data_IF_928767554579
#
_entry.id   IF_928767554579
#
_cell.length_a   1.000
_cell.length_b   1.000
_cell.length_c   1.000
_cell.angle_alpha   90.00
_cell.angle_beta   90.00
_cell.angle_gamma   90.00
#
_symmetry.space_group_name_H-M   'P 1'
#
loop_
_entity.id
_entity.type
_entity.pdbx_description
1 polymer ?
#
# COMPACT_ATOMS: atom_id res chain seq x y z
N UNK A 1 2.05 27.21 20.65
CA UNK A 1 1.02 27.65 19.66
C UNK A 1 1.29 26.11 19.02
N UNK A 2 0.06 25.67 18.96
CA UNK A 2 -0.10 24.42 18.11
C UNK A 2 -0.61 24.40 16.96
N UNK A 3 0.10 23.68 15.80
CA UNK A 3 -0.46 23.73 14.18
C UNK A 3 -1.22 22.08 14.28
N UNK A 4 -2.57 22.27 13.79
CA UNK A 4 -3.24 21.59 13.59
C UNK A 4 -2.72 20.95 11.93
N UNK A 5 -2.33 19.29 11.63
CA UNK A 5 -2.24 18.67 10.40
C UNK A 5 -3.53 19.40 9.54
N UNK A 6 -2.65 19.80 8.47
CA UNK A 6 -3.78 19.76 7.28
C UNK A 6 -3.52 19.04 6.12
N UNK A 7 -2.33 18.49 6.02
CA UNK A 7 -1.96 17.57 4.81
C UNK A 7 -1.25 16.57 5.23
N UNK A 8 -1.12 15.09 5.04
CA UNK A 8 -1.19 13.87 4.66
C UNK A 8 0.28 13.59 5.51
N UNK A 9 1.65 14.87 5.49
CA UNK A 9 2.62 14.32 5.54
C UNK A 9 2.86 15.67 6.44
N UNK A 10 3.31 15.79 7.93
CA UNK A 10 3.83 17.40 8.44
C UNK A 10 4.66 17.02 9.70
N UNK A 11 5.97 18.03 9.56
CA UNK A 11 6.45 18.02 10.31
C UNK A 11 6.80 18.42 11.60
N UNK A 12 6.88 17.64 12.42
CA UNK A 12 6.51 17.89 14.30
C UNK A 12 7.43 19.18 14.45
N UNK A 13 6.97 20.37 15.05
CA UNK A 13 7.58 21.61 15.10
C UNK A 13 8.90 21.06 16.00
N UNK A 14 10.23 21.50 15.86
CA UNK A 14 11.55 20.87 16.84
C UNK A 14 11.75 19.64 16.89
N UNK A 15 10.94 18.73 15.86
CA UNK A 15 10.77 17.65 16.35
C UNK A 15 11.44 16.59 14.76
N UNK A 16 12.79 15.84 14.57
CA UNK A 16 13.05 14.96 13.68
C UNK A 16 11.97 14.29 13.20
N UNK A 17 10.78 14.43 12.99
CA UNK A 17 9.81 13.53 12.18
C UNK A 17 9.11 14.54 11.44
N UNK A 18 8.08 13.30 10.80
CA UNK A 18 7.05 13.87 9.61
C UNK A 18 5.53 12.59 9.87
N UNK A 19 5.22 13.86 10.38
CA UNK A 19 3.37 12.81 10.90
C UNK A 19 2.52 12.26 9.62
N UNK A 20 2.28 11.02 9.58
CA UNK A 20 1.12 10.42 8.60
C UNK A 20 -0.35 10.86 9.26
N UNK A 21 -0.20 10.23 10.58
CA UNK A 21 -1.59 10.06 10.64
C UNK A 21 -1.96 9.16 11.77
N UNK A 22 -3.23 9.53 12.42
CA UNK A 22 -3.41 9.09 14.11
C UNK A 22 -4.21 8.20 14.15
N UNK A 23 -4.29 7.11 14.84
CA UNK A 23 -5.40 6.27 15.07
C UNK A 23 -5.76 5.46 16.39
N UNK A 24 -6.74 5.36 17.15
CA UNK A 24 -6.77 4.85 18.25
C UNK A 24 -7.13 3.47 18.06
N UNK A 25 -6.18 2.55 18.84
CA UNK A 25 -5.74 1.31 18.67
C UNK A 25 -6.05 0.51 19.92
N UNK A 26 -7.56 -0.08 19.95
CA UNK A 26 -7.76 -0.72 20.88
C UNK A 26 -7.70 -2.00 20.71
N UNK A 27 -6.72 -2.96 20.27
CA UNK A 27 -6.48 -4.04 19.72
C UNK A 27 -5.46 -5.01 21.12
N UNK A 28 -4.97 -3.96 21.62
CA UNK A 28 -4.26 -4.29 22.54
C UNK A 28 -4.40 -3.33 23.88
N UNK A 29 -4.74 -3.90 25.50
CA UNK A 29 -4.81 -3.52 26.48
C UNK A 29 -3.68 -3.04 27.09
N UNK A 30 -3.42 -1.72 27.43
CA UNK A 30 -4.24 -0.69 28.24
C UNK A 30 -4.21 -0.02 26.33
N UNK A 31 -5.52 0.30 25.56
CA UNK A 31 -5.65 0.97 24.56
C UNK A 31 -4.29 2.34 24.28
N UNK A 32 -4.34 2.47 22.79
CA UNK A 32 -3.08 3.55 22.88
C UNK A 32 -3.59 4.06 21.69
N UNK A 33 -3.03 5.53 21.50
CA UNK A 33 -2.96 6.16 20.44
C UNK A 33 -1.89 6.27 19.21
N UNK A 34 -2.36 5.33 18.20
CA UNK A 34 -1.01 5.03 17.69
C UNK A 34 -0.78 5.80 16.24
N UNK A 35 0.16 6.74 16.79
CA UNK A 35 0.83 7.53 15.46
C UNK A 35 1.58 6.78 14.45
N UNK A 36 1.37 6.56 12.70
CA UNK A 36 2.22 6.62 12.34
C UNK A 36 3.28 7.81 11.70
N UNK A 37 4.51 7.75 11.86
CA UNK A 37 5.53 8.64 11.02
C UNK A 37 6.57 8.61 10.34
N UNK A 38 7.49 9.00 9.84
CA UNK A 38 8.60 8.88 9.27
C UNK A 38 9.65 9.69 10.11
N UNK A 39 10.68 9.00 10.91
CA UNK A 39 11.29 9.71 11.85
C UNK A 39 13.09 9.21 11.43
N UNK A 40 13.29 10.75 11.78
CA UNK A 40 15.48 10.03 12.02
C UNK A 40 15.89 9.64 12.67
N UNK A 41 16.47 8.73 12.51
CA UNK A 41 17.25 7.96 13.79
C UNK A 41 17.74 8.09 14.74
N UNK A 42 18.68 9.08 14.87
CA UNK A 42 19.80 9.57 15.31
C UNK A 42 19.78 11.43 15.40
N UNK A 43 19.75 12.14 16.28
CA UNK A 43 19.55 11.34 17.87
C UNK A 43 18.05 10.89 18.05
N UNK A 44 17.74 9.98 19.30
CA UNK A 44 16.37 9.47 19.37
C UNK A 44 15.46 11.06 19.30
N UNK A 45 14.25 10.47 19.28
CA UNK A 45 13.34 11.41 19.46
C UNK A 45 12.48 11.78 20.26
N UNK A 46 12.71 12.36 21.84
CA UNK A 46 11.68 12.29 22.82
C UNK A 46 10.84 13.22 22.56
N UNK A 47 8.94 12.99 23.15
CA UNK A 47 7.95 13.39 22.38
C UNK A 47 6.88 13.15 24.19
N UNK A 48 6.36 14.10 24.36
CA UNK A 48 4.99 13.57 25.11
C UNK A 48 3.52 14.27 24.54
N UNK A 49 2.52 13.33 24.65
CA UNK A 49 1.58 13.18 24.17
C UNK A 49 0.47 13.85 24.69
N UNK A 50 -0.71 14.85 24.22
CA UNK A 50 -1.26 15.22 25.07
C UNK A 50 -2.67 15.25 24.55
N UNK A 51 -4.14 14.44 25.07
CA UNK A 51 -4.77 14.30 24.58
C UNK A 51 -6.69 15.31 24.44
N UNK A 52 -7.39 15.67 23.50
CA UNK A 52 -8.13 16.25 23.56
C UNK A 52 -9.38 15.41 23.98
N UNK A 53 -9.88 15.36 24.75
CA UNK A 53 -11.34 15.04 25.51
C UNK A 53 -12.17 15.80 25.96
N UNK A 54 -13.41 15.29 25.98
CA UNK A 54 -14.70 16.06 26.47
C UNK A 54 -14.67 17.24 26.33
N UNK A 55 -15.12 18.48 25.69
CA UNK A 55 -15.05 19.52 25.31
C UNK A 55 -13.86 20.51 24.81
N UNK A 56 -12.34 19.16 24.25
CA UNK A 56 -11.37 19.92 22.89
C UNK A 56 -10.47 20.24 23.94
N UNK A 57 -10.20 20.51 25.28
CA UNK A 57 -9.24 20.63 26.03
C UNK A 57 -8.43 19.45 26.39
N UNK A 58 -6.75 19.86 26.07
CA UNK A 58 -6.23 18.62 26.30
C UNK A 58 -5.81 18.37 27.67
N UNK A 59 -5.89 17.67 28.26
CA UNK A 59 -6.29 17.09 29.77
C UNK A 59 -5.04 16.35 30.32
N UNK A 60 -4.83 15.03 29.53
CA UNK A 60 -3.75 13.91 29.50
C UNK A 60 -2.66 14.27 28.92
N UNK A 61 -1.49 13.79 29.80
CA UNK A 61 -0.01 14.19 29.61
C UNK A 61 0.06 12.51 29.36
N UNK A 62 0.98 12.19 28.39
CA UNK A 62 1.59 10.79 28.78
C UNK A 62 3.13 11.18 27.98
N UNK A 63 3.92 10.28 28.50
CA UNK A 63 5.36 10.32 27.67
C UNK A 63 4.76 9.07 26.46
N UNK A 64 5.11 9.59 24.97
CA UNK A 64 5.88 8.73 23.75
C UNK A 64 6.79 7.90 23.78
N UNK A 65 6.26 6.85 23.26
CA UNK A 65 7.13 5.65 22.96
C UNK A 65 7.32 5.66 21.37
N UNK A 66 8.73 5.52 20.92
CA UNK A 66 8.47 5.97 19.56
C UNK A 66 9.61 4.71 19.20
N UNK A 67 9.17 3.83 18.37
CA UNK A 67 9.17 2.72 18.27
C UNK A 67 9.47 2.53 16.78
N UNK A 68 10.74 3.12 16.21
CA UNK A 68 11.17 2.80 14.56
C UNK A 68 11.16 1.35 14.17
N UNK A 69 10.54 0.92 12.93
CA UNK A 69 10.19 -0.05 12.09
C UNK A 69 11.91 -0.22 11.79
N UNK A 70 12.10 -2.27 11.98
CA UNK A 70 13.39 -2.65 11.43
C UNK A 70 13.45 -2.85 10.46
N UNK A 71 12.58 -2.45 9.47
CA UNK A 71 12.99 -2.90 7.77
C UNK A 71 13.33 -1.49 7.26
N UNK A 72 13.94 -0.23 7.67
CA UNK A 72 14.33 0.80 7.59
C UNK A 72 15.76 0.62 6.44
N UNK A 73 15.80 -0.35 6.16
CA UNK A 73 17.34 -1.14 5.18
C UNK A 73 18.44 0.01 5.01
N UNK A 74 18.96 0.37 6.27
CA UNK A 74 19.80 1.08 6.58
C UNK A 74 19.84 2.91 6.06
N UNK A 75 18.80 3.00 5.58
CA UNK A 75 18.19 4.60 5.49
C UNK A 75 18.25 5.54 6.98
N UNK A 76 18.74 6.46 6.73
CA UNK A 76 18.64 7.78 7.96
C UNK A 76 17.55 7.90 8.66
N UNK A 77 15.96 7.83 7.66
CA UNK A 77 15.02 7.76 8.52
C UNK A 77 14.15 6.60 8.58
N UNK A 78 13.18 5.83 9.29
CA UNK A 78 12.27 5.16 9.04
C UNK A 78 11.51 5.45 9.37
N UNK A 79 10.27 4.70 9.16
CA UNK A 79 8.94 4.25 9.15
C UNK A 79 9.13 3.99 10.99
N UNK A 80 7.69 4.39 11.84
CA UNK A 80 7.65 4.40 13.25
C UNK A 80 6.35 4.80 13.24
N UNK A 81 6.17 3.88 14.84
CA UNK A 81 4.75 4.31 15.51
C UNK A 81 5.73 5.11 16.71
N UNK A 82 4.32 6.18 17.00
CA UNK A 82 4.66 6.64 18.13
C UNK A 82 3.52 6.82 18.91
N UNK A 83 3.51 5.72 20.15
CA UNK A 83 2.63 5.24 20.67
C UNK A 83 2.22 6.44 22.21
N UNK A 84 1.16 6.76 22.07
CA UNK A 84 0.59 7.65 23.23
C UNK A 84 -0.29 6.52 24.04
N UNK A 85 0.46 6.51 25.41
CA UNK A 85 -0.79 5.14 25.94
C UNK A 85 -1.84 5.87 26.92
N UNK A 86 -3.28 5.61 26.86
CA UNK A 86 -4.33 5.76 27.47
C UNK A 86 -5.04 5.36 29.06
N UNK A 87 -3.58 4.52 28.91
CA UNK A 87 -3.59 3.99 30.22
C UNK A 87 -3.84 5.06 31.86
N UNK A 88 -3.92 4.74 32.60
CA UNK A 88 -4.51 4.68 33.95
C UNK A 88 -4.85 7.01 33.63
N UNK A 89 -5.45 7.21 32.33
CA UNK A 89 -6.00 8.37 32.34
C UNK A 89 -7.95 8.59 31.90
N UNK A 90 -8.34 9.77 32.30
CA UNK A 90 -9.35 9.57 32.09
C UNK A 90 -10.54 9.54 30.75
N UNK A 91 -9.57 9.84 29.68
CA UNK A 91 -9.48 10.20 28.21
C UNK A 91 -9.51 8.79 27.96
N UNK A 92 -10.75 7.65 27.47
CA UNK A 92 -10.58 6.69 26.65
C UNK A 92 -10.44 6.43 25.34
N UNK A 93 -11.31 8.07 25.08
CA UNK A 93 -11.55 8.23 23.57
C UNK A 93 -11.24 9.43 23.10
N UNK A 94 -10.23 9.68 23.11
CA UNK A 94 -9.51 11.04 22.62
C UNK A 94 -10.13 11.14 20.93
N UNK A 95 -10.27 12.64 20.50
CA UNK A 95 -10.47 12.91 19.18
C UNK A 95 -9.57 13.07 18.49
N UNK A 96 -8.40 14.14 19.23
CA UNK A 96 -7.10 14.58 18.59
C UNK A 96 -6.04 14.35 19.85
N UNK A 97 -4.89 13.90 19.18
CA UNK A 97 -3.28 14.34 20.24
C UNK A 97 -2.49 15.06 19.34
N UNK A 98 -1.71 15.72 20.52
CA UNK A 98 -1.21 16.98 19.99
C UNK A 98 0.46 15.89 20.26
N UNK A 99 1.32 16.21 19.64
CA UNK A 99 2.52 16.11 20.36
C UNK A 99 3.36 17.11 20.41
N UNK A 100 4.43 17.44 21.56
CA UNK A 100 5.06 17.86 21.90
C UNK A 100 6.63 17.69 21.90
N UNK A 101 7.69 17.90 21.28
CA UNK A 101 9.10 17.94 21.54
C UNK A 101 9.86 18.23 22.81
N UNK A 102 10.63 17.45 23.71
CA UNK A 102 11.33 17.68 24.53
C UNK A 102 12.63 18.22 24.38
N UNK A 103 12.66 18.66 23.19
CA UNK A 103 13.94 19.13 22.74
C UNK A 103 14.30 21.02 23.07
N UNK A 104 12.80 21.29 22.91
CA UNK A 104 12.59 22.90 22.81
C UNK A 104 11.08 23.23 23.17
N UNK A 105 11.35 23.89 24.67
CA UNK A 105 10.11 23.93 25.24
C UNK A 105 9.92 25.63 24.68
N UNK A 106 9.54 25.91 22.84
CA UNK A 106 9.55 27.09 22.83
C UNK A 106 7.32 27.56 22.79
N UNK A 107 7.04 26.12 23.37
CA UNK A 107 5.43 25.77 23.47
C UNK A 107 4.75 25.63 22.18
N UNK A 108 5.15 25.42 21.46
CA UNK A 108 4.93 24.65 19.91
C UNK A 108 4.64 23.45 20.25
N UNK A 109 3.56 22.94 19.39
CA UNK A 109 3.50 21.52 19.20
C UNK A 109 2.51 20.94 17.94
N UNK A 110 2.60 20.06 18.16
CA UNK A 110 1.94 18.91 16.83
C UNK A 110 0.65 18.35 16.93
N UNK A 111 -0.22 18.95 16.10
CA UNK A 111 -1.64 18.53 16.39
C UNK A 111 -2.07 17.45 15.57
N UNK A 112 -2.73 16.61 15.68
CA UNK A 112 -4.03 15.08 14.89
C UNK A 112 -5.08 15.06 15.30
N UNK A 113 -6.02 14.78 14.04
CA UNK A 113 -6.76 14.69 13.86
C UNK A 113 -6.66 12.76 14.40
N UNK A 114 -7.43 11.81 15.40
CA UNK A 114 -7.67 10.66 15.12
C UNK A 114 -8.40 10.04 14.37
N UNK A 115 -8.19 9.55 13.26
CA UNK A 115 -8.76 9.13 12.00
C UNK A 115 -10.22 8.68 12.20
N UNK A 116 -9.73 7.71 13.39
CA UNK A 116 -11.19 6.67 13.54
C UNK A 116 -11.99 6.90 15.13
N UNK A 117 -11.80 7.96 15.32
CA UNK A 117 -12.42 8.61 16.73
C UNK A 117 -14.11 8.16 16.60
N UNK A 118 -14.21 9.03 15.51
CA UNK A 118 -15.70 8.68 14.81
C UNK A 118 -15.96 7.41 14.41
N UNK A 119 -15.35 6.41 14.28
CA UNK A 119 -15.68 5.12 13.72
C UNK A 119 -15.61 4.23 15.01
N UNK A 120 -16.75 3.64 15.78
CA UNK A 120 -16.32 2.25 16.25
C UNK A 120 -15.98 1.06 15.31
N UNK A 121 -15.39 0.12 16.18
CA UNK A 121 -14.82 -1.20 15.61
C UNK A 121 -16.19 -1.44 15.18
N UNK A 122 -16.05 -2.20 13.83
CA UNK A 122 -17.10 -3.04 13.25
C UNK A 122 -17.92 -3.62 13.66
N UNK A 123 -19.32 -3.91 14.18
CA UNK A 123 -19.47 -4.73 14.36
C UNK A 123 -19.45 -6.38 13.28
N UNK A 124 -18.99 -7.19 13.57
CA UNK A 124 -18.68 -8.52 12.70
C UNK A 124 -19.82 -8.57 11.39
N UNK A 125 -18.84 -7.85 10.18
CA UNK A 125 -20.14 -7.99 9.06
C UNK A 125 -20.35 -7.01 8.23
N UNK A 126 -20.17 -5.47 9.15
CA UNK A 126 -20.59 -4.71 8.16
C UNK A 126 -19.43 -3.30 8.00
N UNK A 127 -18.92 -4.80 6.95
CA UNK A 127 -17.61 -3.65 6.01
C UNK A 127 -18.44 -3.34 4.94
N UNK A 128 -17.88 -1.73 4.55
CA UNK A 128 -17.48 -1.34 3.18
C UNK A 128 -17.38 -1.79 1.83
N UNK A 129 -16.36 -2.53 2.36
CA UNK A 129 -15.19 -2.99 1.46
C UNK A 129 -14.93 -4.45 1.88
N UNK A 130 -15.70 -5.83 0.94
CA UNK A 130 -14.71 -7.04 1.00
C UNK A 130 -13.06 -6.90 0.94
N UNK A 131 -13.22 -6.54 -0.21
CA UNK A 131 -11.49 -6.10 -0.59
C UNK A 131 -11.25 -4.94 -0.67
N UNK A 132 -9.60 -4.44 -0.16
CA UNK A 132 -9.54 -3.55 -0.76
C UNK A 132 -7.71 -3.42 -1.28
N UNK A 133 -7.14 -2.59 -1.76
CA UNK A 133 -5.63 -2.94 -2.77
C UNK A 133 -4.88 -1.75 -2.09
N UNK A 134 -3.88 -2.07 -1.44
CA UNK A 134 -2.93 -0.86 -0.72
C UNK A 134 -2.01 -1.13 -1.60
N UNK A 135 -0.89 -0.19 -2.77
CA UNK A 135 -0.86 0.21 -3.56
C UNK A 135 0.60 1.64 -2.81
N UNK A 136 1.62 1.27 -3.11
CA UNK A 136 2.63 1.66 -2.13
C UNK A 136 2.99 3.43 -3.05
N UNK A 137 4.01 4.02 -3.02
CA UNK A 137 4.00 5.14 -3.50
C UNK A 137 4.25 5.21 -4.96
N UNK A 138 3.30 5.90 -5.91
CA UNK A 138 3.92 6.33 -7.30
C UNK A 138 4.80 7.69 -7.71
N UNK A 139 6.00 7.01 -8.55
CA UNK A 139 7.46 8.48 -8.06
C UNK A 139 7.56 7.95 -9.86
N UNK A 140 8.88 8.96 -9.77
CA UNK A 140 9.35 9.05 -11.06
C UNK A 140 8.61 9.66 -12.50
N UNK A 141 7.53 10.02 -12.31
CA UNK A 141 6.42 10.35 -13.45
C UNK A 141 6.02 8.79 -13.88
N UNK A 142 5.95 8.01 -13.31
CA UNK A 142 5.32 6.55 -13.77
C UNK A 142 4.12 7.12 -14.72
N UNK A 143 4.20 5.91 -15.44
CA UNK A 143 3.56 6.29 -17.24
C UNK A 143 3.26 5.18 -17.49
N UNK A 144 2.67 4.18 -16.82
CA UNK A 144 2.73 2.95 -17.61
C UNK A 144 1.06 2.52 -17.88
N UNK A 145 0.33 3.39 -18.38
CA UNK A 145 -0.91 3.58 -18.38
C UNK A 145 -1.98 2.30 -18.66
N UNK A 146 -1.39 1.37 -20.19
CA UNK A 146 -1.95 0.37 -20.13
C UNK A 146 -2.04 -0.77 -19.18
N UNK A 147 -0.81 -0.64 -18.75
CA UNK A 147 -0.84 -1.83 -17.39
C UNK A 147 -1.04 -1.09 -16.05
N UNK A 148 -1.68 -0.55 -15.82
CA UNK A 148 -2.68 0.53 -14.75
C UNK A 148 -3.99 -0.20 -14.82
N UNK A 149 -4.39 0.41 -16.47
CA UNK A 149 -5.59 0.37 -15.94
C UNK A 149 -6.48 -1.13 -16.21
N UNK A 150 -5.31 -2.27 -16.72
CA UNK A 150 -5.45 -3.11 -16.76
C UNK A 150 -5.61 -3.69 -15.36
N UNK A 151 -4.23 -3.42 -14.71
CA UNK A 151 -4.76 -4.04 -13.15
C UNK A 151 -5.77 -3.26 -12.31
N UNK A 152 -6.26 -2.03 -12.98
CA UNK A 152 -7.59 -2.01 -12.01
C UNK A 152 -8.82 -2.42 -12.66
N UNK A 153 -9.05 -2.70 -13.81
CA UNK A 153 -10.08 -3.91 -14.39
C UNK A 153 -9.83 -5.15 -13.49
N UNK A 154 -8.18 -5.31 -13.58
CA UNK A 154 -8.63 -6.96 -12.68
C UNK A 154 -8.88 -6.61 -11.62
N UNK A 155 -8.42 -6.27 -10.58
CA UNK A 155 -8.51 -5.84 -8.84
C UNK A 155 -10.43 -5.60 -8.81
N UNK A 156 -10.93 -5.18 -9.67
CA UNK A 156 -12.44 -4.96 -10.00
C UNK A 156 -12.74 -5.98 -10.19
N UNK A 157 -12.54 -6.91 -11.21
CA UNK A 157 -13.22 -8.15 -11.57
C UNK A 157 -12.70 -9.36 -10.38
N UNK A 158 -11.55 -9.20 -9.76
CA UNK A 158 -11.47 -10.20 -8.62
C UNK A 158 -11.93 -10.24 -7.37
N UNK A 159 -12.34 -8.72 -7.43
CA UNK A 159 -13.93 -7.86 -5.94
C UNK A 159 -13.49 -6.76 -4.97
N UNK A 160 -12.38 -5.64 -5.80
CA UNK A 160 -11.73 -5.35 -5.01
C UNK A 160 -12.67 -4.01 -5.08
N UNK A 161 -13.03 -3.56 -3.49
CA UNK A 161 -14.48 -2.19 -3.91
C UNK A 161 -13.61 -1.06 -3.68
N UNK A 162 -11.95 -1.21 -3.30
CA UNK A 162 -11.19 0.39 -3.04
C UNK A 162 -10.25 -0.45 -3.58
N UNK A 163 -8.85 0.69 -3.94
CA UNK A 163 -7.65 0.92 -4.49
C UNK A 163 -7.13 2.00 -3.80
N UNK A 164 -6.10 2.02 -2.65
CA UNK A 164 -5.41 3.07 -2.34
C UNK A 164 -4.17 3.54 -3.02
N UNK A 165 -4.02 4.42 -3.60
CA UNK A 165 -2.47 4.83 -4.21
C UNK A 165 -1.95 5.85 -3.62
N UNK A 166 -0.55 5.54 -2.99
CA UNK A 166 0.05 6.88 -2.19
C UNK A 166 0.30 7.87 -3.78
N UNK A 167 0.32 8.97 -4.39
CA UNK A 167 1.16 9.62 -5.26
C UNK A 167 2.19 10.47 -5.36
N UNK A 168 3.61 10.11 -5.39
CA UNK A 168 4.56 11.27 -5.36
C UNK A 168 4.59 12.11 -6.81
N UNK A 169 4.84 11.21 -7.74
CA UNK A 169 4.16 12.09 -8.72
C UNK A 169 3.97 10.73 -9.81
N UNK A 170 3.25 11.00 -10.87
CA UNK A 170 2.83 10.71 -12.09
C UNK A 170 2.48 11.40 -13.42
N UNK A 171 2.86 10.17 -14.70
CA UNK A 171 2.65 11.09 -15.91
C UNK A 171 1.35 11.46 -16.41
N UNK A 172 1.16 12.45 -17.40
CA UNK A 172 -0.16 13.35 -17.28
C UNK A 172 -1.00 12.45 -17.93
N UNK A 173 -0.90 11.60 -19.12
CA UNK A 173 -1.89 10.24 -19.16
C UNK A 173 -2.33 9.47 -18.43
N UNK A 174 -1.30 8.85 -17.10
CA UNK A 174 -1.78 8.10 -16.00
C UNK A 174 -2.48 9.04 -15.07
N UNK A 175 -2.28 10.60 -14.93
CA UNK A 175 -3.32 10.91 -14.04
C UNK A 175 -5.01 11.15 -14.37
N UNK A 176 -4.87 11.57 -15.84
CA UNK A 176 -6.67 11.70 -16.53
C UNK A 176 -6.90 9.76 -15.50
N UNK A 177 -6.51 8.97 -16.18
CA UNK A 177 -6.90 7.36 -15.84
C UNK A 177 -7.19 7.33 -14.43
N UNK A 178 -5.97 7.70 -13.58
CA UNK A 178 -6.19 8.14 -12.04
C UNK A 178 -7.56 8.52 -11.74
N UNK A 179 -7.93 9.84 -12.45
CA UNK A 179 -9.05 10.90 -12.05
C UNK A 179 -10.34 10.05 -12.58
N UNK A 180 -10.08 9.72 -13.11
CA UNK A 180 -11.37 8.69 -13.95
C UNK A 180 -11.66 7.30 -12.61
N UNK A 181 -10.77 6.91 -12.54
CA UNK A 181 -10.81 5.66 -11.21
C UNK A 181 -11.50 6.48 -10.04
N UNK A 182 -11.14 7.86 -9.23
CA UNK A 182 -11.45 7.98 -8.51
C UNK A 182 -12.68 8.94 -8.72
N UNK A 183 -13.34 8.97 -10.03
CA UNK A 183 -14.90 9.29 -9.85
C UNK A 183 -15.52 8.37 -10.03
N UNK A 184 -15.32 6.96 -10.62
CA UNK A 184 -16.23 5.81 -10.48
C UNK A 184 -15.96 5.18 -8.78
N UNK A 185 -15.19 5.98 -7.69
CA UNK A 185 -14.95 5.17 -6.54
C UNK A 185 -13.94 4.32 -6.07
N UNK A 186 -13.46 3.52 -7.37
CA UNK A 186 -12.74 2.58 -7.34
C UNK A 186 -11.34 3.15 -6.75
N UNK A 187 -10.48 4.04 -6.97
CA UNK A 187 -9.43 4.41 -6.44
C UNK A 187 -9.25 5.62 -5.23
N UNK A 188 -9.19 5.69 -4.20
CA UNK A 188 -8.48 6.57 -3.60
C UNK A 188 -7.15 7.26 -3.57
N UNK A 189 -6.87 8.54 -4.55
CA UNK A 189 -5.38 8.61 -4.58
C UNK A 189 -5.35 9.39 -3.65
N UNK A 190 -3.89 9.18 -2.35
CA UNK A 190 -3.58 10.03 -1.39
C UNK A 190 -2.03 10.66 -1.72
N UNK A 191 -2.37 12.06 -1.91
CA UNK A 191 -0.81 13.00 -2.43
C UNK A 191 -0.43 12.35 -1.24
N UNK A 192 1.21 12.58 -1.79
CA UNK A 192 2.14 11.94 -1.20
C UNK A 192 3.83 12.80 -1.03
N UNK A 193 3.59 14.05 -0.34
CA UNK A 193 4.80 14.92 -1.20
C UNK A 193 5.86 14.42 -0.07
N UNK A 194 6.54 13.61 -0.30
CA UNK A 194 7.65 13.05 0.70
C UNK A 194 9.16 13.82 0.03
N UNK A 195 8.96 14.06 -0.94
CA UNK A 195 10.45 15.21 -1.86
C UNK A 195 10.28 16.54 -1.50
N UNK A 196 9.29 16.85 -0.73
CA UNK A 196 9.21 18.42 0.03
C UNK A 196 10.02 18.00 0.95
N UNK A 197 10.02 17.42 2.06
CA UNK A 197 10.77 16.94 3.04
C UNK A 197 11.81 16.34 3.46
N UNK A 198 12.04 15.63 2.04
CA UNK A 198 12.93 14.70 2.76
C UNK A 198 14.03 13.98 1.30
N UNK A 199 14.67 13.64 0.46
CA UNK A 199 15.49 13.24 -0.50
C UNK A 199 15.29 11.52 -0.37
N UNK A 200 13.95 11.16 -1.23
CA UNK A 200 13.65 10.10 -1.22
C UNK A 200 14.90 9.13 -1.93
N UNK A 201 15.17 7.55 -1.62
CA UNK A 201 15.60 6.89 -2.09
C UNK A 201 15.20 6.19 -3.48
N UNK A 202 15.45 5.94 -4.69
CA UNK A 202 15.18 5.45 -5.29
C UNK A 202 15.25 3.94 -5.98
N UNK A 203 16.19 3.43 -5.10
CA UNK A 203 16.60 1.99 -4.86
C UNK A 203 16.48 1.61 -3.30
N UNK A 204 17.17 0.08 -3.16
CA UNK A 204 16.70 -0.80 -2.27
C UNK A 204 17.73 -0.43 -0.76
N UNK A 205 18.44 -0.55 -1.28
CA UNK A 205 19.57 -0.95 -0.37
C UNK A 205 21.10 0.43 -0.16
N UNK A 206 21.10 1.13 1.38
CA UNK A 206 22.13 2.37 1.41
C UNK A 206 23.00 1.57 2.12
N UNK A 207 24.15 1.86 1.59
CA UNK A 207 24.33 3.70 1.08
C UNK A 207 24.60 3.09 -0.24
N UNK A 208 24.19 1.90 -1.48
CA UNK A 208 23.86 1.66 -2.75
C UNK A 208 23.32 2.79 -3.23
N UNK A 209 22.54 3.05 -2.82
CA UNK A 209 20.78 3.86 -3.59
C UNK A 209 20.70 4.53 -2.64
N UNK A 210 21.07 5.93 -2.65
CA UNK A 210 21.22 6.81 -1.31
C UNK A 210 20.01 7.70 -1.29
N UNK A 211 19.67 8.41 0.06
CA UNK A 211 18.33 9.20 -0.25
C UNK A 211 18.45 8.92 1.50
N UNK A 212 17.62 9.78 2.15
CA UNK A 212 17.37 9.74 3.69
C UNK A 212 15.80 8.48 3.86
N UNK A 213 15.45 8.60 2.94
CA UNK A 213 14.29 7.39 3.13
C UNK A 213 14.33 5.84 2.05
N UNK A 214 13.91 5.35 2.40
CA UNK A 214 13.49 3.92 1.28
C UNK A 214 12.55 4.36 0.52
N UNK A 215 13.00 4.21 -0.64
CA UNK A 215 11.93 3.81 -1.79
C UNK A 215 10.57 4.96 -2.01
N UNK A 216 10.82 5.98 -1.29
CA UNK A 216 9.82 6.82 -1.66
C UNK A 216 8.79 6.99 -0.36
N UNK A 217 9.65 6.57 0.72
CA UNK A 217 8.71 6.32 2.22
C UNK A 217 7.82 5.22 2.38
N UNK A 218 7.54 3.98 1.01
CA UNK A 218 6.94 2.86 1.07
C UNK A 218 6.20 2.26 2.33
N UNK A 219 7.06 2.24 3.16
CA UNK A 219 6.89 1.28 4.29
C UNK A 219 6.01 2.29 4.85
N UNK A 220 5.86 3.69 5.02
CA UNK A 220 4.65 3.85 6.12
C UNK A 220 3.60 4.32 5.16
N UNK A 221 3.60 4.73 3.79
CA UNK A 221 2.70 4.69 2.92
C UNK A 221 1.52 3.18 2.84
N UNK A 222 2.46 2.13 3.03
CA UNK A 222 1.86 0.73 3.36
C UNK A 222 1.03 0.65 4.43
N UNK A 223 1.65 1.34 5.87
CA UNK A 223 0.96 1.23 6.77
C UNK A 223 -0.23 2.26 7.24
N UNK A 224 0.09 3.55 6.67
CA UNK A 224 -1.07 4.36 6.49
C UNK A 224 -2.31 3.87 5.80
N UNK A 225 -1.96 3.08 4.60
CA UNK A 225 -3.71 2.58 4.02
C UNK A 225 -3.96 1.22 4.66
N UNK A 226 -2.98 0.40 5.44
CA UNK A 226 -3.56 -0.51 7.07
C UNK A 226 -4.39 -0.37 7.37
N UNK A 227 -4.31 1.22 7.97
CA UNK A 227 -4.61 1.64 9.20
C UNK A 227 -5.67 2.46 9.12
N UNK A 228 -6.14 2.74 7.75
CA UNK A 228 -6.68 4.06 7.27
C UNK A 228 -8.16 2.65 6.71
N UNK A 229 -8.35 1.73 6.53
CA UNK A 229 -8.98 0.70 6.35
C UNK A 229 -9.22 -0.43 7.10
N UNK A 230 -8.91 -0.43 7.92
CA UNK A 230 -8.88 -1.81 9.36
C UNK A 230 -10.16 -1.82 9.57
N UNK A 231 -11.19 -0.63 9.78
CA UNK A 231 -12.00 -0.99 10.06
C UNK A 231 -13.46 -0.74 9.20
N UNK A 232 -13.09 -0.43 7.91
CA UNK A 232 -14.35 -0.54 6.55
C UNK A 232 -13.59 -1.44 5.36
N UNK A 233 -12.83 -2.14 6.18
CA UNK A 233 -12.36 -3.43 4.87
C UNK A 233 -12.34 -4.58 5.37
N UNK A 234 -12.74 -5.74 4.77
CA UNK A 234 -12.58 -6.81 5.41
C UNK A 234 -11.16 -7.85 5.06
N UNK A 235 -10.76 -7.51 3.92
CA UNK A 235 -9.50 -8.10 3.43
C UNK A 235 -8.58 -6.83 2.97
N UNK A 236 -7.46 -6.87 2.77
CA UNK A 236 -6.54 -5.81 2.68
C UNK A 236 -4.89 -6.72 1.62
N UNK A 237 -5.39 -6.06 0.19
CA UNK A 237 -4.24 -6.65 -0.69
C UNK A 237 -3.18 -5.90 -0.61
N UNK A 238 -1.88 -5.91 -0.25
CA UNK A 238 -0.77 -5.16 -0.44
C UNK A 238 -0.11 -5.72 -1.48
N UNK A 239 -0.27 -5.15 -2.30
CA UNK A 239 0.10 -5.34 -4.07
C UNK A 239 1.30 -4.22 -4.78
N UNK A 240 1.89 -4.28 -5.37
CA UNK A 240 2.45 -3.06 -6.45
C UNK A 240 1.68 -3.19 -7.76
N UNK A 241 1.52 -2.23 -8.35
CA UNK A 241 0.81 -1.68 -9.72
C UNK A 241 1.09 -3.05 -10.20
N UNK A 242 2.16 -3.36 -10.70
CA UNK A 242 2.49 -4.59 -12.05
C UNK A 242 2.27 -5.71 -10.73
N UNK A 243 2.01 -5.74 -10.21
CA UNK A 243 1.29 -7.27 -9.08
C UNK A 243 0.04 -7.80 -8.84
N UNK A 244 -0.66 -8.66 -9.10
CA UNK A 244 -1.62 -9.19 -9.50
C UNK A 244 -1.90 -10.79 -8.77
N UNK A 245 -2.55 -10.65 -7.62
CA UNK A 245 -2.94 -11.86 -6.94
C UNK A 245 -4.31 -12.82 -7.82
N UNK A 246 -3.68 -13.86 -9.02
CA UNK A 246 -4.92 -14.64 -9.22
C UNK A 246 -4.56 -16.12 -8.75
N UNK A 247 -6.17 -16.32 -8.31
CA UNK A 247 -6.39 -17.34 -8.20
C UNK A 247 -6.48 -18.60 -8.81
N UNK A 248 -6.39 -19.71 -8.76
CA UNK A 248 -5.97 -20.85 -9.45
C UNK A 248 -7.61 -21.53 -10.27
N UNK A 249 -8.13 -21.97 -9.17
CA UNK A 249 -9.23 -22.83 -9.35
C UNK A 249 -10.56 -21.79 -9.15
N UNK A 250 -10.36 -20.34 -8.77
CA UNK A 250 -11.26 -19.50 -8.56
C UNK A 250 -11.45 -18.37 -9.31
N UNK A 251 -12.96 -17.98 -9.64
CA UNK A 251 -12.88 -16.89 -10.07
C UNK A 251 -12.58 -15.56 -9.78
N UNK A 252 -12.46 -15.11 -8.11
CA UNK A 252 -12.87 -14.00 -7.87
C UNK A 252 -11.55 -14.67 -6.08
N UNK A 253 -11.53 -13.13 -5.89
CA UNK A 253 -10.98 -12.99 -4.05
C UNK A 253 -11.58 -13.74 -2.77
N UNK A 254 -12.79 -13.48 -3.14
CA UNK A 254 -13.98 -13.81 -2.28
C UNK A 254 -13.70 -15.13 -2.20
N UNK A 255 -13.87 -15.99 -3.55
CA UNK A 255 -14.20 -17.19 -3.60
C UNK A 255 -12.68 -18.04 -2.82
N UNK A 256 -11.73 -17.75 -3.55
CA UNK A 256 -10.32 -18.00 -2.58
C UNK A 256 -10.12 -18.01 -1.51
N UNK A 257 -10.66 -17.08 -0.64
CA UNK A 257 -10.54 -16.95 0.75
C UNK A 257 -11.32 -17.66 1.72
N UNK A 258 -12.56 -17.87 1.07
CA UNK A 258 -13.39 -18.82 1.45
C UNK A 258 -13.03 -20.10 1.49
N UNK A 259 -11.58 -20.98 0.69
CA UNK A 259 -11.32 -22.04 1.03
C UNK A 259 -9.58 -22.18 1.70
N UNK A 260 -8.93 -20.84 1.00
CA UNK A 260 -7.77 -20.60 2.17
C UNK A 260 -8.30 -20.22 3.69
N UNK A 261 -9.62 -20.01 4.06
CA UNK A 261 -9.65 -19.79 5.63
C UNK A 261 -10.15 -20.84 6.66
N UNK A 262 -10.83 -22.04 5.61
CA UNK A 262 -11.14 -23.65 5.41
C UNK A 262 -9.68 -24.32 5.86
N UNK A 263 -8.75 -23.70 5.09
CA UNK A 263 -7.29 -24.78 5.03
C UNK A 263 -6.59 -23.88 6.36
N UNK A 264 -6.49 -22.78 6.22
CA UNK A 264 -5.41 -22.05 7.21
C UNK A 264 -5.59 -21.48 8.45
N UNK A 265 -6.73 -20.85 8.03
CA UNK A 265 -7.80 -19.51 8.87
C UNK A 265 -6.56 -18.73 9.61
N UNK A 266 -5.86 -18.07 8.83
CA UNK A 266 -4.77 -17.38 9.17
C UNK A 266 -5.05 -15.91 9.06
N UNK A 267 -4.06 -14.62 9.80
CA UNK A 267 -4.35 -13.52 9.99
C UNK A 267 -3.75 -12.91 8.42
N UNK A 268 -2.79 -13.29 7.76
CA UNK A 268 -2.07 -13.17 6.84
C UNK A 268 -1.75 -14.34 5.89
N UNK A 269 -1.95 -14.51 4.33
CA UNK A 269 -2.01 -15.20 3.84
C UNK A 269 -0.93 -14.73 2.53
N UNK A 270 0.15 -15.28 2.17
CA UNK A 270 1.25 -14.66 1.99
C UNK A 270 1.14 -15.57 0.12
N UNK A 271 1.47 -15.18 -0.76
CA UNK A 271 1.75 -15.50 -2.22
C UNK A 271 3.07 -15.47 -2.49
N UNK A 272 3.31 -16.79 -3.18
CA UNK A 272 4.78 -16.74 -4.06
C UNK A 272 4.90 -15.60 -5.19
N UNK A 273 5.95 -15.04 -5.32
CA UNK A 273 5.89 -14.43 -6.91
C UNK A 273 6.17 -15.50 -7.84
N UNK A 274 5.75 -14.84 -9.35
CA UNK A 274 5.81 -15.77 -10.42
C UNK A 274 5.95 -14.57 -11.11
N UNK A 275 7.18 -13.88 -11.77
CA UNK A 275 7.86 -13.16 -12.76
C UNK A 275 7.29 -13.56 -14.23
N UNK A 276 6.32 -12.81 -14.88
CA UNK A 276 5.88 -12.67 -16.25
C UNK A 276 7.05 -11.44 -16.96
N UNK A 277 7.94 -11.86 -17.60
CA UNK A 277 9.02 -10.88 -18.27
C UNK A 277 8.50 -9.99 -19.31
N UNK A 278 8.89 -8.95 -19.32
CA UNK A 278 8.48 -7.59 -20.46
C UNK A 278 9.20 -8.24 -21.86
N UNK A 279 9.78 -8.68 -22.14
CA UNK A 279 10.83 -9.78 -23.15
C UNK A 279 9.96 -10.63 -23.60
N UNK A 280 9.14 -11.43 -22.84
CA UNK A 280 8.50 -12.82 -23.18
C UNK A 280 7.15 -12.30 -23.61
N UNK A 281 6.90 -11.63 -24.98
CA UNK A 281 5.65 -10.98 -25.29
C UNK A 281 5.52 -12.25 -26.24
N UNK A 282 4.10 -12.71 -26.26
CA UNK A 282 3.45 -13.51 -28.13
C UNK A 282 2.37 -12.89 -28.91
N UNK A 283 2.58 -13.22 -29.97
CA UNK A 283 1.43 -12.31 -30.92
C UNK A 283 -0.03 -12.82 -30.81
N UNK A 284 -0.39 -12.00 -30.85
CA UNK A 284 -2.16 -12.85 -30.91
C UNK A 284 -2.79 -11.76 -32.02
N UNK A 285 -1.73 -11.54 -32.83
CA UNK A 285 -2.68 -10.64 -33.64
C UNK A 285 -3.39 -9.44 -33.96
N UNK A 286 -4.24 -8.96 -34.19
CA UNK A 286 -5.37 -8.21 -34.03
C UNK A 286 -6.20 -8.08 -32.99
N UNK A 287 -5.94 -8.66 -32.08
CA UNK A 287 -7.01 -9.01 -30.45
C UNK A 287 -6.46 -7.31 -29.95
N UNK A 288 -5.31 -6.91 -29.92
CA UNK A 288 -5.04 -5.73 -29.00
C UNK A 288 -4.98 -4.82 -29.60
N UNK A 289 -5.05 -4.86 -30.87
CA UNK A 289 -4.65 -3.64 -32.18
C UNK A 289 -5.32 -2.22 -31.48
N UNK A 290 -6.57 -1.84 -30.53
CA UNK A 290 -7.12 -1.16 -29.95
C UNK A 290 -5.65 -0.10 -29.06
N UNK A 291 -5.27 -0.93 -28.77
CA UNK A 291 -4.43 -0.26 -27.74
C UNK A 291 -2.80 -0.27 -27.82
N UNK A 292 -2.69 -0.13 -29.47
CA UNK A 292 -1.81 0.41 -30.14
C UNK A 292 -1.64 2.23 -30.08
N UNK A 293 -0.33 2.68 -29.70
CA UNK A 293 0.40 3.65 -28.87
C UNK A 293 -1.01 4.20 -27.40
N UNK A 294 -0.91 3.40 -27.15
CA UNK A 294 -1.17 3.58 -25.01
C UNK A 294 -0.19 3.29 -24.71
N UNK A 295 0.61 4.27 -24.15
CA UNK A 295 1.45 4.39 -23.24
C UNK A 295 1.87 2.91 -22.13
N UNK A 296 2.80 2.09 -21.94
CA UNK A 296 2.96 1.19 -21.16
C UNK A 296 2.90 -0.21 -21.41
N UNK A 297 2.41 -1.35 -21.10
CA UNK A 297 3.00 -2.43 -21.26
C UNK A 297 1.36 -3.37 -21.09
N UNK A 298 1.02 -4.31 -22.00
CA UNK A 298 0.07 -4.82 -22.30
C UNK A 298 0.44 -6.67 -21.25
N UNK A 299 -0.31 -6.85 -20.09
CA UNK A 299 0.00 -7.85 -19.27
C UNK A 299 -0.44 -8.95 -19.92
N UNK A 300 -1.45 -9.01 -21.02
CA UNK A 300 -2.40 -10.12 -21.34
C UNK A 300 -1.62 -10.75 -22.34
N UNK A 301 -0.63 -10.09 -23.27
CA UNK A 301 0.53 -10.70 -24.10
C UNK A 301 1.37 -11.53 -23.25
N UNK A 302 1.66 -11.34 -22.04
CA UNK A 302 2.46 -12.00 -21.18
C UNK A 302 2.22 -12.95 -20.37
N UNK A 303 2.15 -15.03 -21.36
CA UNK A 303 1.83 -15.35 -20.77
C UNK A 303 2.76 -16.86 -20.47
N UNK A 304 3.64 -16.02 -20.32
CA UNK A 304 5.03 -17.00 -19.99
C UNK A 304 5.50 -16.25 -18.81
N UNK A 305 5.88 -17.35 -17.99
CA UNK A 305 6.52 -16.66 -16.57
C UNK A 305 8.07 -17.73 -16.12
N UNK A 306 8.72 -16.78 -15.74
CA UNK A 306 10.37 -17.32 -15.53
C UNK A 306 10.41 -18.84 -14.01
N UNK A 307 10.75 -20.30 -14.53
CA UNK A 307 10.98 -20.77 -13.42
C UNK A 307 11.17 -20.05 -12.00
N UNK A 308 10.74 -20.60 -10.80
CA UNK A 308 11.14 -19.63 -9.43
C UNK A 308 12.67 -20.23 -9.23
N UNK A 309 13.30 -19.05 -8.37
CA UNK A 309 14.43 -19.31 -7.45
C UNK A 309 14.41 -20.79 -6.67
N UNK A 310 15.52 -21.87 -7.08
CA UNK A 310 15.01 -22.51 -5.70
C UNK A 310 15.84 -22.41 -4.66
N UNK A 311 16.92 -21.78 -5.20
CA UNK A 311 18.21 -21.41 -3.89
C UNK A 311 18.38 -19.97 -3.56
N UNK A 312 17.34 -18.81 -4.04
CA UNK A 312 17.16 -17.57 -3.38
C UNK A 312 15.89 -17.41 -3.08
N UNK A 313 15.85 -16.02 -2.24
CA UNK A 313 14.81 -15.91 -1.83
C UNK A 313 13.72 -14.74 -3.11
N UNK A 314 12.25 -15.41 -2.77
CA UNK A 314 11.25 -15.20 -3.43
C UNK A 314 10.20 -14.15 -3.18
N UNK A 315 10.34 -13.04 -3.55
CA UNK A 315 9.71 -12.37 -2.41
C UNK A 315 8.34 -12.87 -2.81
N UNK A 316 7.17 -11.70 -1.71
CA UNK A 316 5.85 -12.49 -1.89
C UNK A 316 5.08 -11.22 -1.36
N UNK A 317 3.76 -11.19 -1.89
CA UNK A 317 2.78 -10.45 -1.49
C UNK A 317 1.70 -10.74 -0.63
N UNK A 318 0.23 -9.91 -0.40
CA UNK A 318 0.00 -11.13 0.31
C UNK A 318 -1.56 -10.47 0.83
N UNK A 319 -2.37 -11.22 0.77
CA UNK A 319 -3.85 -10.82 1.65
C UNK A 319 -3.69 -10.76 3.24
N UNK A 320 -4.21 -9.98 3.61
CA UNK A 320 -4.52 -10.21 5.22
C UNK A 320 -5.92 -9.86 6.08
N UNK A 321 -6.03 -9.81 7.46
CA UNK A 321 -6.77 -9.30 7.88
C UNK A 321 -6.31 -7.80 8.87
N UNK A 322 -6.67 -6.90 8.15
CA UNK A 322 -5.98 -5.60 8.52
C UNK A 322 -6.49 -5.33 10.23
N UNK A 323 -7.16 -5.85 11.05
CA UNK A 323 -7.27 -6.20 12.32
C UNK A 323 -6.31 -7.37 13.04
N UNK A 324 -6.10 -7.74 12.75
CA UNK A 324 -5.15 -8.44 13.36
C UNK A 324 -3.85 -8.14 12.58
N UNK A 325 -3.05 -6.92 12.22
CA UNK A 325 -1.83 -7.00 11.55
C UNK A 325 -1.85 -5.19 12.53
N UNK A 326 -0.50 -5.26 12.72
CA UNK A 326 -0.01 -3.99 13.49
C UNK A 326 0.97 -3.18 12.54
N UNK A 327 1.62 -4.07 11.72
CA UNK A 327 2.78 -3.64 11.06
C UNK A 327 3.54 -4.15 10.10
N UNK A 328 3.28 -3.65 8.55
CA UNK A 328 3.63 -4.30 7.78
C UNK A 328 4.95 -3.83 6.44
N UNK A 329 5.89 -4.61 6.10
CA UNK A 329 6.60 -4.18 5.36
C UNK A 329 6.33 -4.47 3.39
N UNK A 330 7.49 -4.49 2.88
CA UNK A 330 6.74 -4.41 1.47
C UNK A 330 6.49 -6.06 1.20
N UNK A 331 7.31 -7.14 1.24
CA UNK A 331 7.42 -8.76 1.44
C UNK A 331 6.24 -9.13 2.30
N UNK A 332 6.31 -8.99 3.52
CA UNK A 332 5.74 -9.55 4.55
C UNK A 332 5.22 -8.54 5.51
N UNK A 333 4.09 -9.46 6.58
CA UNK A 333 3.76 -9.03 7.78
C UNK A 333 5.27 -8.72 8.83
N UNK A 334 5.69 -7.65 9.53
CA UNK A 334 6.44 -7.24 10.69
C UNK A 334 6.05 -8.17 12.04
N UNK A 335 4.62 -7.18 12.19
CA UNK A 335 4.15 -7.83 13.51
C UNK A 335 2.48 -8.20 13.56
N UNK A 336 1.86 -9.27 13.41
CA UNK A 336 0.35 -9.74 13.96
C UNK A 336 0.00 -10.33 14.83
N UNK A 337 -1.23 -10.44 15.67
CA UNK A 337 -1.83 -11.18 16.17
C UNK A 337 -2.23 -12.72 16.18
N UNK A 338 -1.97 -13.08 14.59
CA UNK A 338 -2.76 -14.19 13.91
C UNK A 338 -1.47 -14.67 13.10
N UNK A 339 -1.78 -16.32 12.66
CA UNK A 339 -1.02 -16.88 11.81
C UNK A 339 -0.69 -16.21 10.51
N UNK A 340 0.22 -16.75 10.08
CA UNK A 340 0.93 -16.40 8.56
C UNK A 340 1.03 -17.94 7.99
N UNK A 341 0.40 -17.94 7.15
CA UNK A 341 0.23 -18.76 5.89
C UNK A 341 0.78 -18.33 4.68
N UNK A 342 1.99 -19.63 4.26
CA UNK A 342 2.34 -19.63 2.49
C UNK A 342 1.04 -20.35 2.09
N UNK A 343 0.49 -19.69 1.00
CA UNK A 343 -0.50 -20.28 -0.09
C UNK A 343 0.00 -21.05 -1.37
N UNK A 344 -0.36 -22.33 -1.28
CA UNK A 344 0.20 -23.18 -2.16
C UNK A 344 -0.02 -22.11 -3.95
N UNK A 345 1.16 -22.58 -4.68
CA UNK A 345 0.78 -21.92 -5.73
C UNK A 345 0.29 -22.40 -6.83
N UNK A 346 -0.38 -24.06 -6.61
CA UNK A 346 -1.78 -24.80 -6.89
C UNK A 346 -3.37 -24.02 -6.40
N UNK A 347 -3.40 -23.21 -5.56
CA UNK A 347 -4.68 -22.48 -5.62
C UNK A 347 -4.54 -21.10 -5.98
N UNK A 348 -3.36 -20.23 -5.74
CA UNK A 348 -3.31 -18.96 -5.77
C UNK A 348 -1.87 -18.68 -6.65
N UNK A 349 -1.17 -17.72 -7.63
CA UNK A 349 -0.24 -17.09 -7.54
C UNK A 349 -0.28 -15.28 -7.63
N UNK A 350 0.83 -14.95 -7.38
CA UNK A 350 1.17 -13.75 -7.33
C UNK A 350 2.40 -13.58 -8.91
N UNK A 351 1.03 -13.05 -10.09
CA UNK A 351 1.75 -12.50 -11.38
C UNK A 351 2.59 -11.26 -10.76
N UNK A 352 3.93 -11.12 -11.29
CA UNK A 352 4.37 -10.04 -11.25
C UNK A 352 4.95 -9.73 -12.73
N UNK A 353 4.24 -8.31 -13.59
CA UNK A 353 4.80 -8.28 -14.67
C UNK A 353 6.31 -7.42 -14.81
N UNK A 354 7.16 -7.37 -15.33
CA UNK A 354 8.32 -7.01 -14.94
C UNK A 354 9.70 -6.80 -15.70
N UNK A 355 10.49 -6.26 -15.94
CA UNK A 355 12.06 -6.73 -16.16
C UNK A 355 12.32 -8.15 -15.82
N UNK A 356 12.97 -9.45 -16.33
CA UNK A 356 13.02 -10.47 -16.40
C UNK A 356 14.52 -10.46 -14.83
N UNK A 357 14.42 -11.20 -14.20
CA UNK A 357 14.99 -11.61 -13.20
C UNK A 357 15.91 -12.59 -13.80
N UNK A 358 15.71 -13.27 -14.10
CA UNK A 358 16.59 -14.82 -15.10
C UNK A 358 16.74 -14.24 -17.21
N UNK A 359 17.33 -13.03 -16.80
CA UNK A 359 17.79 -12.92 -18.61
C UNK A 359 18.44 -13.38 -19.49
N UNK A 360 18.69 -14.75 -18.88
CA UNK A 360 19.65 -16.11 -19.65
C UNK A 360 18.52 -17.29 -20.36
N UNK A 361 17.29 -16.72 -20.08
CA UNK A 361 16.33 -17.78 -19.87
C UNK A 361 15.46 -17.63 -21.56
N UNK A 362 15.87 -18.45 -22.61
CA UNK A 362 15.58 -18.50 -23.74
C UNK A 362 13.44 -17.88 -23.35
N UNK A 363 13.02 -17.35 -24.46
CA UNK A 363 11.34 -17.35 -24.44
C UNK A 363 11.02 -18.67 -24.88
N UNK A 364 11.43 -19.71 -25.31
CA UNK A 364 10.74 -21.38 -25.40
C UNK A 364 11.30 -22.00 -24.24
N UNK A 365 11.90 -21.83 -23.24
CA UNK A 365 11.90 -22.26 -22.21
C UNK A 365 11.24 -21.77 -20.84
N UNK A 366 10.59 -21.47 -21.15
CA UNK A 366 9.59 -20.14 -20.14
C UNK A 366 8.79 -20.93 -20.05
N UNK A 367 7.38 -21.26 -18.68
CA UNK A 367 6.84 -21.75 -18.75
C UNK A 367 5.72 -21.13 -18.99
N UNK A 368 4.66 -21.99 -20.11
CA UNK A 368 3.19 -21.32 -20.18
C UNK A 368 2.24 -21.34 -19.28
N UNK A 369 1.82 -20.12 -18.86
CA UNK A 369 0.46 -20.04 -17.78
C UNK A 369 0.07 -19.31 -17.92
N UNK A 370 -1.35 -19.49 -19.19
CA UNK A 370 -2.09 -18.56 -18.99
C UNK A 370 -3.57 -18.34 -18.14
N UNK A 371 -3.27 -18.57 -16.74
CA UNK A 371 -4.42 -18.78 -15.58
C UNK A 371 -4.81 -17.97 -15.81
N UNK A 372 -4.35 -16.15 -15.68
CA UNK A 372 -5.17 -15.31 -16.06
C UNK A 372 -6.01 -15.02 -17.03
N UNK A 373 -5.65 -15.52 -18.67
CA UNK A 373 -6.67 -15.76 -19.22
C UNK A 373 -8.00 -15.76 -19.27
N UNK A 374 -8.62 -16.33 -18.24
CA UNK A 374 -10.00 -16.71 -18.00
C UNK A 374 -10.79 -15.08 -17.89
N UNK A 375 -10.30 -14.46 -17.30
CA UNK A 375 -10.58 -13.09 -17.51
C UNK A 375 -10.57 -12.54 -19.11
N UNK A 376 -9.97 -12.80 -19.84
CA UNK A 376 -9.44 -12.32 -21.53
C UNK A 376 -10.90 -11.35 -21.58
N UNK A 377 -11.63 -12.16 -21.83
CA UNK A 377 -12.98 -11.34 -22.94
C UNK A 377 -13.38 -10.35 -21.82
N UNK A 378 -13.36 -10.13 -20.60
CA UNK A 378 -14.21 -9.09 -19.96
C UNK A 378 -13.52 -8.17 -19.47
N UNK A 379 -11.71 -8.35 -19.52
CA UNK A 379 -10.88 -7.53 -19.14
C UNK A 379 -10.72 -6.71 -20.73
N UNK A 380 -10.65 -6.87 -21.53
CA UNK A 380 -10.25 -6.93 -22.55
C UNK A 380 -11.54 -5.42 -22.68
N UNK A 381 -12.65 -6.21 -22.73
CA UNK A 381 -13.81 -5.19 -22.89
C UNK A 381 -14.09 -4.06 -21.76
N UNK A 382 -13.96 -3.84 -20.77
CA UNK A 382 -13.43 -3.20 -19.94
C UNK A 382 -12.63 -1.78 -20.50
N UNK A 383 -11.17 -2.46 -20.32
CA UNK A 383 -10.15 -1.39 -20.59
C UNK A 383 -10.55 -0.77 -22.22
N UNK A 384 -10.98 -1.86 -22.56
CA UNK A 384 -11.77 -0.50 -24.18
C UNK A 384 -12.54 0.23 -23.64
N UNK A 385 -13.72 0.29 -22.82
CA UNK A 385 -14.19 1.18 -22.51
C UNK A 385 -13.52 2.40 -21.52
N UNK A 386 -12.62 2.21 -20.90
CA UNK A 386 -12.06 2.77 -20.11
C UNK A 386 -11.21 3.90 -21.14
N UNK A 387 -10.33 3.53 -21.75
CA UNK A 387 -9.52 3.93 -22.80
C UNK A 387 -10.00 4.49 -24.08
N UNK A 388 -11.10 4.22 -24.23
CA UNK A 388 -11.76 4.79 -25.43
C UNK A 388 -12.06 6.22 -24.72
N UNK A 389 -12.16 6.54 -23.84
CA UNK A 389 -12.54 7.84 -23.28
C UNK A 389 -11.58 8.97 -22.69
N UNK A 390 -10.45 8.41 -22.82
CA UNK A 390 -9.41 8.63 -22.60
C UNK A 390 -7.98 8.69 -23.79
N UNK A 391 -8.66 8.30 -24.71
CA UNK A 391 -7.38 8.62 -25.92
C UNK A 391 -6.42 9.80 -25.93
N UNK A 392 -5.00 9.48 -25.80
CA UNK A 392 -4.42 10.90 -25.81
C UNK A 392 -5.19 11.74 -27.58
N UNK A 393 -5.11 12.67 -27.96
CA UNK A 393 -5.32 13.37 -29.29
C UNK A 393 -4.16 12.92 -30.24
N UNK A 394 -4.32 12.75 -30.89
CA UNK A 394 -2.87 11.96 -32.26
C UNK A 394 -1.83 13.21 -32.27
N UNK A 395 -0.95 12.91 -31.80
CA UNK A 395 0.42 13.64 -31.86
C UNK A 395 0.19 14.33 -33.79
N UNK A 396 -0.31 15.46 -33.67
CA UNK A 396 0.48 16.20 -34.70
C UNK A 396 1.65 16.29 -35.09
N UNK A 397 2.25 15.26 -36.05
CA UNK A 397 3.75 15.26 -36.34
C UNK A 397 3.75 16.62 -36.85
N UNK A 398 4.94 16.99 -36.49
CA UNK A 398 5.29 18.56 -37.53
C UNK A 398 5.72 18.00 -38.78
#
# INVERSE_FOLDING_TARGET
RCLLQTEILQPIPNGNALVVSAYLDSRLEPGSVRILAIVKRAPPLELHCYFACRNGLFVVASPAEVNLFHDHFGFPWAAAHILCSLHGGPCLKPDKVALVSSERSDGQCFVANIQNAARPQPELNSFTHNFGVCISTLFGGYNNVLQFTQAMEMYRLLGAGRVTIYNSSCGPELDRVLAHYTATGLVEVIPWPIDRYLTPSTGWTYPTHPGDVHYYGQIAALNDCLYRHMYDTRYLVMNDVDEIIIPVGCASWACLMMHLNRIYDAAVYRFNNHVFPYTAVDDFGSVFDRWKGIPGRNILTQVRREPNPIFAFNPTKMILNPRQVVETSVHYVVFTFGKRALVSSSLAKLHHYRSPERPNIDKRDLIIDPVMWKYKAVLVSNVNSVLHKHRPPPRLIP
#
